data_IF_450278350910
#
_entry.id   IF_450278350910
#
_cell.length_a   1.000
_cell.length_b   1.000
_cell.length_c   1.000
_cell.angle_alpha   90.00
_cell.angle_beta   90.00
_cell.angle_gamma   90.00
#
_symmetry.space_group_name_H-M   'P 1'
#
loop_
_entity.id
_entity.type
_entity.pdbx_description
1 polymer ?
#
# COMPACT_ATOMS: atom_id res chain seq x y z
N UNK A 1 -64.88 21.76 -2.06
CA UNK A 1 -63.93 21.33 -3.14
C UNK A 1 -62.86 20.72 -3.31
N UNK A 2 -63.03 19.26 -3.17
CA UNK A 2 -61.67 18.38 -3.12
C UNK A 2 -60.85 18.27 -4.26
N UNK A 3 -60.22 18.59 -4.39
CA UNK A 3 -58.95 17.87 -4.92
C UNK A 3 -57.84 17.22 -4.30
N UNK A 4 -57.73 15.42 -4.61
CA UNK A 4 -56.89 14.87 -3.75
C UNK A 4 -55.43 15.17 -4.71
N UNK A 5 -54.60 15.27 -4.60
CA UNK A 5 -53.31 14.83 -5.27
C UNK A 5 -52.60 13.67 -5.27
N UNK A 6 -52.72 12.27 -6.26
CA UNK A 6 -52.26 11.53 -5.78
C UNK A 6 -50.62 11.45 -5.86
N UNK A 7 -50.13 10.85 -5.14
CA UNK A 7 -48.36 11.03 -4.65
C UNK A 7 -48.52 9.83 -5.88
N UNK A 8 -47.21 10.11 -6.68
CA UNK A 8 -46.74 9.68 -7.47
C UNK A 8 -45.51 8.53 -7.24
N UNK A 9 -45.27 7.49 -6.96
CA UNK A 9 -44.41 6.23 -6.81
C UNK A 9 -42.88 6.23 -7.68
N UNK A 10 -42.04 6.19 -6.98
CA UNK A 10 -40.91 6.32 -7.92
C UNK A 10 -41.02 4.76 -8.75
N UNK A 11 -40.96 5.35 -10.25
CA UNK A 11 -40.60 4.27 -10.99
C UNK A 11 -39.22 3.49 -10.69
N UNK A 12 -39.45 2.30 -10.38
CA UNK A 12 -38.21 1.35 -9.82
C UNK A 12 -37.83 1.16 -11.30
N UNK A 13 -35.97 1.24 -11.18
CA UNK A 13 -35.38 1.31 -12.86
C UNK A 13 -35.04 -0.17 -12.94
N UNK A 14 -36.17 -1.14 -13.54
CA UNK A 14 -36.11 -2.21 -14.09
C UNK A 14 -35.03 -2.72 -14.87
N UNK A 15 -34.10 -3.14 -14.69
CA UNK A 15 -32.55 -3.58 -15.34
C UNK A 15 -33.05 -4.62 -16.72
N UNK A 16 -33.54 -4.11 -17.30
CA UNK A 16 -34.01 -4.60 -19.17
C UNK A 16 -32.74 -5.31 -19.40
N UNK A 17 -32.05 -6.05 -19.05
CA UNK A 17 -31.27 -6.76 -19.82
C UNK A 17 -32.16 -7.85 -20.59
N UNK A 18 -32.11 -7.63 -22.12
CA UNK A 18 -32.81 -8.47 -22.94
C UNK A 18 -31.80 -9.17 -23.02
N UNK A 19 -32.71 -10.93 -22.78
CA UNK A 19 -31.59 -11.68 -23.03
C UNK A 19 -31.44 -11.97 -24.56
N UNK A 20 -30.25 -11.95 -24.92
CA UNK A 20 -29.34 -12.53 -26.41
C UNK A 20 -30.27 -13.72 -26.05
N UNK A 21 -31.15 -13.36 -27.65
CA UNK A 21 -31.90 -14.78 -27.72
C UNK A 21 -30.62 -16.06 -28.12
N UNK A 22 -30.61 -17.17 -27.76
CA UNK A 22 -29.76 -18.40 -28.26
C UNK A 22 -29.95 -18.48 -29.84
N UNK A 23 -28.82 -18.47 -30.37
CA UNK A 23 -28.62 -19.15 -32.21
C UNK A 23 -29.29 -20.47 -31.96
N UNK A 24 -30.28 -20.82 -32.41
CA UNK A 24 -31.17 -21.76 -32.50
C UNK A 24 -30.54 -23.02 -33.43
N UNK A 25 -28.99 -23.55 -32.97
CA UNK A 25 -28.25 -24.53 -34.33
C UNK A 25 -28.46 -25.39 -33.27
N UNK A 26 -29.25 -26.21 -34.90
CA UNK A 26 -29.64 -27.70 -34.21
C UNK A 26 -28.64 -28.77 -34.82
N UNK A 27 -27.44 -28.98 -33.53
CA UNK A 27 -26.55 -29.91 -33.96
C UNK A 27 -26.21 -30.35 -32.52
N UNK A 28 -26.10 -31.94 -32.27
CA UNK A 28 -25.97 -32.50 -31.50
C UNK A 28 -24.85 -32.60 -30.38
N UNK A 29 -24.92 -32.58 -28.97
CA UNK A 29 -24.40 -33.34 -27.94
C UNK A 29 -23.11 -32.26 -27.48
N UNK A 30 -23.57 -31.08 -27.62
CA UNK A 30 -22.44 -30.40 -26.18
C UNK A 30 -23.01 -30.00 -25.26
N UNK A 31 -21.99 -30.97 -24.39
CA UNK A 31 -22.80 -30.76 -22.85
C UNK A 31 -22.61 -28.86 -22.41
N UNK A 32 -23.51 -28.41 -22.57
CA UNK A 32 -23.64 -27.04 -22.08
C UNK A 32 -23.12 -26.65 -20.81
N UNK A 33 -21.40 -26.42 -20.89
CA UNK A 33 -20.79 -25.68 -19.79
C UNK A 33 -21.73 -24.95 -19.19
N UNK A 34 -21.89 -25.02 -18.11
CA UNK A 34 -23.08 -24.17 -17.00
C UNK A 34 -22.13 -22.41 -17.34
N UNK A 35 -22.85 -21.56 -17.92
CA UNK A 35 -22.40 -20.22 -17.84
C UNK A 35 -21.86 -19.74 -16.38
N UNK A 36 -20.58 -18.97 -16.57
CA UNK A 36 -20.10 -19.00 -15.57
C UNK A 36 -20.19 -17.73 -15.58
N UNK A 37 -21.95 -17.25 -14.27
CA UNK A 37 -21.58 -15.68 -14.28
C UNK A 37 -20.63 -15.33 -13.43
N UNK A 38 -19.42 -14.93 -14.13
CA UNK A 38 -18.87 -14.07 -14.26
C UNK A 38 -19.39 -12.74 -13.04
N UNK A 39 -19.44 -12.60 -11.67
CA UNK A 39 -20.09 -11.84 -10.70
C UNK A 39 -19.57 -10.47 -10.98
N UNK A 40 -19.77 -9.20 -10.55
CA UNK A 40 -19.32 -8.37 -10.73
C UNK A 40 -17.96 -8.14 -10.27
N UNK A 41 -16.73 -7.70 -11.25
CA UNK A 41 -15.62 -7.39 -10.48
C UNK A 41 -15.45 -6.85 -9.17
N UNK A 42 -14.65 -6.92 -8.05
CA UNK A 42 -14.59 -6.03 -6.59
C UNK A 42 -13.97 -5.04 -7.25
N UNK A 43 -14.98 -3.81 -6.37
CA UNK A 43 -14.04 -2.28 -6.79
C UNK A 43 -12.82 -2.40 -5.42
N UNK A 44 -13.14 -3.39 -4.68
CA UNK A 44 -11.85 -3.33 -3.79
C UNK A 44 -9.91 -2.84 -3.64
N UNK A 45 -9.98 -3.77 -4.84
CA UNK A 45 -8.59 -3.44 -5.96
C UNK A 45 -8.32 -1.76 -6.31
N UNK A 46 -9.40 -1.80 -6.98
CA UNK A 46 -9.45 0.01 -7.47
C UNK A 46 -8.95 0.84 -6.70
N UNK A 47 -9.48 0.37 -5.38
CA UNK A 47 -9.87 1.68 -4.20
C UNK A 47 -7.84 1.44 -3.93
N UNK A 48 -7.61 0.20 -3.38
CA UNK A 48 -6.92 -0.08 -2.58
C UNK A 48 -5.10 0.55 -3.78
N UNK A 49 -5.59 0.34 -5.13
CA UNK A 49 -4.30 0.94 -5.89
C UNK A 49 -4.65 2.05 -6.26
N UNK A 50 -5.42 2.83 -5.92
CA UNK A 50 -5.35 4.59 -5.62
C UNK A 50 -5.05 4.72 -4.41
N UNK A 51 -5.72 4.81 -3.41
CA UNK A 51 -4.78 5.01 -2.32
C UNK A 51 -2.93 4.80 -2.53
N UNK A 52 -2.61 3.17 -2.20
CA UNK A 52 -1.13 3.23 -2.84
C UNK A 52 0.00 4.41 -3.60
N UNK A 53 -1.06 4.12 -4.46
CA UNK A 53 -0.23 5.58 -5.81
C UNK A 53 -0.38 6.91 -4.83
N UNK A 54 -1.40 7.64 -4.57
CA UNK A 54 -1.34 8.59 -3.52
C UNK A 54 -0.71 8.17 -2.49
N UNK A 55 -0.47 7.59 -1.61
CA UNK A 55 0.35 7.83 -0.86
C UNK A 55 2.41 7.19 -0.91
N UNK A 56 2.19 6.81 -2.02
CA UNK A 56 3.65 6.24 -2.98
C UNK A 56 4.05 7.43 -3.51
N UNK A 57 3.46 7.91 -4.21
CA UNK A 57 3.84 9.18 -4.78
C UNK A 57 4.29 10.30 -3.72
N UNK A 58 2.94 10.95 -2.94
CA UNK A 58 3.06 11.96 -1.68
C UNK A 58 4.71 11.23 -0.73
N UNK A 59 4.80 10.24 -0.22
CA UNK A 59 5.80 9.79 0.39
C UNK A 59 7.16 9.97 -0.50
N UNK A 60 7.43 9.41 -1.55
CA UNK A 60 8.57 9.95 -2.10
C UNK A 60 8.83 10.60 -2.81
N UNK A 61 7.90 11.85 -2.88
CA UNK A 61 8.29 13.22 -2.70
C UNK A 61 8.84 13.51 -1.86
N UNK A 62 8.02 13.18 -0.53
CA UNK A 62 8.12 13.75 0.91
C UNK A 62 9.96 13.34 1.16
N UNK A 63 10.35 12.11 0.66
CA UNK A 63 11.76 11.30 1.38
C UNK A 63 13.01 11.87 0.30
N UNK A 64 12.23 12.73 -0.85
CA UNK A 64 13.12 12.93 -1.91
C UNK A 64 13.74 14.64 -0.97
N UNK A 65 12.57 15.18 -0.62
CA UNK A 65 13.16 16.50 0.44
C UNK A 65 13.70 15.96 1.22
N UNK A 66 13.30 14.71 1.86
CA UNK A 66 14.40 14.77 3.04
C UNK A 66 16.23 14.09 2.73
N UNK A 67 16.08 13.92 1.22
CA UNK A 67 17.44 13.74 0.93
C UNK A 67 18.19 15.52 0.74
N UNK A 68 17.32 16.07 0.56
CA UNK A 68 18.46 17.23 0.45
C UNK A 68 18.42 18.17 1.61
N UNK A 69 18.10 17.13 2.99
CA UNK A 69 17.85 17.94 3.84
C UNK A 69 18.76 17.05 4.93
N UNK A 70 19.80 16.04 4.25
CA UNK A 70 20.69 15.53 5.17
C UNK A 70 21.72 16.15 5.30
N UNK A 71 22.64 16.77 4.62
CA UNK A 71 23.44 17.61 4.76
C UNK A 71 23.62 18.60 6.01
N UNK A 72 22.18 18.82 5.89
CA UNK A 72 21.44 20.02 7.28
C UNK A 72 21.61 18.77 8.65
N UNK A 73 21.11 18.12 8.25
CA UNK A 73 21.11 17.00 9.53
C UNK A 73 22.07 16.41 10.00
N UNK A 74 23.30 16.04 9.09
CA UNK A 74 24.85 15.59 9.23
C UNK A 74 25.06 16.97 10.32
N UNK A 75 25.44 18.54 10.03
CA UNK A 75 25.91 19.41 10.51
C UNK A 75 25.07 19.02 11.54
N UNK A 76 24.15 19.46 12.13
CA UNK A 76 23.70 19.69 13.12
C UNK A 76 24.13 18.08 14.49
N UNK A 77 24.11 17.17 13.86
CA UNK A 77 24.72 16.06 15.36
C UNK A 77 26.15 16.31 15.03
N UNK A 78 27.19 16.71 14.09
CA UNK A 78 28.03 17.14 14.13
C UNK A 78 28.43 18.04 15.25
N UNK A 79 27.98 19.43 15.34
CA UNK A 79 27.47 20.44 16.11
C UNK A 79 27.45 20.15 17.71
N UNK A 80 26.63 18.83 17.71
CA UNK A 80 25.91 18.08 19.44
C UNK A 80 27.12 17.20 19.87
N UNK A 81 28.29 16.85 18.74
CA UNK A 81 29.43 16.23 19.14
C UNK A 81 29.37 14.49 18.56
N UNK A 82 27.92 14.60 18.38
CA UNK A 82 27.73 13.13 18.11
C UNK A 82 28.29 12.19 16.57
N UNK A 83 29.05 11.19 17.03
CA UNK A 83 29.66 10.35 15.69
C UNK A 83 28.83 9.71 15.11
N UNK A 84 28.19 9.59 14.09
CA UNK A 84 27.56 8.45 13.20
C UNK A 84 27.59 8.56 11.55
N UNK A 85 27.25 7.13 11.41
CA UNK A 85 27.80 6.75 10.28
C UNK A 85 26.52 7.66 9.19
N UNK A 86 27.48 8.41 8.20
CA UNK A 86 26.70 9.31 7.68
C UNK A 86 26.22 8.44 6.57
N UNK A 87 27.10 7.76 5.79
CA UNK A 87 26.79 7.01 4.48
C UNK A 87 25.48 5.97 4.44
N UNK A 88 25.11 5.91 5.58
CA UNK A 88 24.10 5.17 6.00
C UNK A 88 23.32 5.71 5.62
N UNK A 89 22.76 7.21 6.50
CA UNK A 89 21.90 7.68 6.17
C UNK A 89 21.19 8.63 4.33
N UNK A 90 22.22 8.03 3.96
CA UNK A 90 22.01 8.58 2.35
C UNK A 90 21.57 7.29 1.15
N UNK A 91 22.17 6.41 2.21
CA UNK A 91 21.75 4.49 1.63
C UNK A 91 20.24 4.94 2.20
N UNK A 92 20.00 5.14 3.47
CA UNK A 92 18.15 4.92 4.02
C UNK A 92 17.25 6.00 2.83
N UNK A 93 18.01 7.27 2.91
CA UNK A 93 17.11 7.93 2.37
C UNK A 93 16.83 7.86 0.99
N UNK A 94 17.82 7.05 0.35
CA UNK A 94 17.73 6.84 -1.40
C UNK A 94 16.89 5.54 -1.76
N UNK A 95 17.02 4.36 -0.39
CA UNK A 95 16.44 3.18 -0.37
C UNK A 95 14.84 3.99 -0.28
N UNK A 96 14.61 5.12 1.07
CA UNK A 96 13.28 5.32 1.31
C UNK A 96 12.51 6.03 -0.24
N UNK A 97 13.27 6.73 -1.02
CA UNK A 97 12.10 7.41 -2.43
C UNK A 97 11.94 6.16 -3.26
N UNK A 98 13.04 5.20 -3.06
CA UNK A 98 13.00 3.96 -4.61
C UNK A 98 11.89 3.47 -3.93
N UNK A 99 11.36 3.11 -2.76
CA UNK A 99 10.69 2.32 -2.26
C UNK A 99 8.89 2.88 -2.47
N UNK A 100 9.07 4.14 -1.86
CA UNK A 100 8.14 4.74 -2.24
C UNK A 100 7.64 4.96 -3.49
N UNK A 101 8.58 4.90 -4.54
CA UNK A 101 8.02 4.84 -6.15
C UNK A 101 7.33 3.23 -6.38
N UNK A 102 8.14 2.67 -5.80
CA UNK A 102 7.84 1.06 -6.48
C UNK A 102 6.55 1.22 -5.45
N UNK A 103 6.04 1.51 -4.66
CA UNK A 103 4.87 1.56 -3.91
C UNK A 103 3.95 1.95 -4.56
N UNK A 104 4.27 3.25 -5.41
CA UNK A 104 3.52 3.98 -6.16
C UNK A 104 2.71 3.09 -7.77
N UNK A 105 3.97 2.49 -8.04
CA UNK A 105 4.11 1.62 -9.31
C UNK A 105 3.68 0.80 -9.08
N UNK A 106 3.51 -0.19 -7.82
CA UNK A 106 2.67 -1.23 -6.90
C UNK A 106 1.13 -1.06 -7.19
N UNK A 107 0.48 0.39 -6.83
CA UNK A 107 -0.66 0.95 -6.70
C UNK A 107 -1.15 0.96 -8.07
N UNK A 108 -0.65 1.13 -9.12
CA UNK A 108 -0.88 1.23 -10.48
C UNK A 108 -1.29 0.02 -10.86
N UNK A 109 -0.44 -1.39 -10.94
CA UNK A 109 -0.83 -2.61 -10.94
C UNK A 109 -2.30 -3.50 -10.11
N UNK A 110 -2.25 -3.00 -8.77
CA UNK A 110 -3.44 -3.38 -8.58
C UNK A 110 -5.01 -3.06 -8.77
N UNK A 111 -4.61 -1.39 -9.02
CA UNK A 111 -5.51 -0.91 -9.72
C UNK A 111 -6.23 -1.28 -10.89
N UNK A 112 -5.45 -1.46 -11.00
CA UNK A 112 -5.50 -2.64 -12.91
C UNK A 112 -5.87 -4.47 -12.48
N UNK A 113 -5.92 -4.66 -11.38
CA UNK A 113 -6.30 -6.29 -10.96
C UNK A 113 -4.96 -6.88 -10.83
N UNK A 114 -3.98 -6.70 -10.95
CA UNK A 114 -2.53 -6.94 -11.00
C UNK A 114 -2.34 -7.56 -10.00
N UNK A 115 -1.97 -9.11 -9.67
CA UNK A 115 -1.49 -9.80 -8.51
C UNK A 115 -0.18 -9.28 -8.00
N UNK A 116 0.70 -8.98 -9.44
CA UNK A 116 1.92 -8.56 -9.14
C UNK A 116 2.25 -7.59 -8.31
N UNK A 117 1.43 -6.31 -8.80
CA UNK A 117 1.36 -5.07 -7.73
C UNK A 117 1.19 -5.60 -6.36
N UNK A 118 0.41 -6.22 -5.70
CA UNK A 118 0.27 -6.65 -4.50
C UNK A 118 1.58 -7.08 -4.22
N UNK A 119 2.52 -7.91 -4.32
CA UNK A 119 3.32 -9.04 -4.48
C UNK A 119 4.86 -7.77 -4.38
N UNK A 120 4.48 -7.01 -5.34
CA UNK A 120 5.52 -5.94 -5.59
C UNK A 120 5.84 -5.22 -4.20
N UNK A 121 4.36 -4.85 -3.51
CA UNK A 121 4.24 -3.71 -2.87
C UNK A 121 4.70 -4.26 -1.16
N UNK A 122 4.22 -5.50 -1.24
CA UNK A 122 4.65 -6.51 -0.14
C UNK A 122 6.30 -6.54 0.09
N UNK A 123 6.80 -6.67 -0.94
CA UNK A 123 8.46 -6.56 -1.12
C UNK A 123 8.73 -5.04 -1.15
N UNK A 124 8.35 -4.20 -1.41
CA UNK A 124 9.34 -3.06 -0.99
C UNK A 124 8.69 -2.59 0.26
N UNK A 125 7.84 -2.77 1.14
CA UNK A 125 7.19 -2.87 2.76
C UNK A 125 9.11 -3.45 3.25
N UNK A 126 8.62 -4.87 2.75
CA UNK A 126 9.73 -5.71 3.38
C UNK A 126 11.62 -5.23 3.63
N UNK A 127 11.69 -4.21 2.51
CA UNK A 127 13.48 -4.22 1.83
C UNK A 127 13.58 -2.70 3.21
N UNK A 128 12.14 -1.87 2.99
CA UNK A 128 12.23 -0.96 3.52
C UNK A 128 12.43 -0.89 4.96
N UNK A 129 11.03 -2.14 5.89
CA UNK A 129 11.57 -2.21 7.10
C UNK A 129 13.02 -3.10 7.25
N UNK A 130 13.71 -4.06 6.59
CA UNK A 130 14.89 -4.63 6.89
C UNK A 130 15.92 -3.40 6.72
N UNK A 131 15.97 -2.42 6.13
CA UNK A 131 16.53 -1.32 5.97
C UNK A 131 16.49 -0.50 7.21
N UNK A 132 15.34 -0.13 7.55
CA UNK A 132 14.95 0.90 9.25
C UNK A 132 15.36 -0.04 10.34
N UNK A 133 15.23 -1.45 10.35
CA UNK A 133 15.57 -2.34 11.46
C UNK A 133 17.67 -1.91 11.79
N UNK A 134 18.26 -2.16 10.15
CA UNK A 134 19.88 -2.05 10.55
C UNK A 134 19.86 -0.41 10.80
N UNK A 135 19.62 0.85 10.56
CA UNK A 135 19.48 2.09 11.12
C UNK A 135 19.69 1.89 12.54
N UNK A 136 18.18 1.57 13.06
CA UNK A 136 18.10 1.01 14.45
C UNK A 136 19.04 0.45 14.89
N UNK A 137 19.79 -0.42 14.76
CA UNK A 137 21.13 -1.07 15.25
C UNK A 137 22.32 -0.45 15.12
N UNK A 138 22.32 0.30 14.26
CA UNK A 138 23.45 1.57 13.72
C UNK A 138 23.36 2.65 14.72
N UNK A 139 22.49 3.22 15.34
CA UNK A 139 22.01 4.56 15.60
C UNK A 139 22.28 3.84 17.32
N UNK A 140 21.68 2.89 17.63
CA UNK A 140 21.24 2.49 19.04
C UNK A 140 22.33 2.90 19.94
N UNK A 141 23.39 3.08 19.79
CA UNK A 141 24.55 3.51 20.94
C UNK A 141 24.42 4.93 20.73
N UNK A 142 24.71 6.20 19.57
CA UNK A 142 24.11 7.61 19.40
C UNK A 142 22.88 7.79 20.29
N UNK A 143 21.88 6.88 19.90
CA UNK A 143 20.53 7.70 20.47
C UNK A 143 20.81 7.08 22.21
N UNK A 144 21.68 6.29 23.16
CA UNK A 144 22.18 6.16 23.87
C UNK A 144 22.16 6.84 24.72
N UNK A 145 23.78 7.83 23.74
CA UNK A 145 24.51 9.07 23.95
C UNK A 145 23.52 10.12 24.79
N UNK A 146 22.71 9.99 23.57
CA UNK A 146 21.44 11.46 23.47
C UNK A 146 20.58 11.52 24.58
N UNK A 147 20.40 10.08 24.98
CA UNK A 147 19.43 10.05 26.25
C UNK A 147 20.21 10.29 27.98
N UNK A 148 21.38 10.32 27.78
CA UNK A 148 22.48 10.66 28.61
C UNK A 148 22.83 8.77 29.49
N UNK A 149 22.17 7.90 29.22
CA UNK A 149 21.83 6.92 30.15
C UNK A 149 21.97 5.35 29.05
N UNK A 150 22.60 4.66 29.28
CA UNK A 150 22.74 3.30 28.34
C UNK A 150 21.25 2.88 28.43
N UNK A 151 20.35 2.50 29.33
CA UNK A 151 19.54 1.96 29.63
C UNK A 151 18.23 2.59 28.44
N UNK A 152 17.93 3.77 28.67
CA UNK A 152 17.35 4.53 28.10
C UNK A 152 17.43 4.59 26.50
N UNK A 153 18.56 4.16 25.98
CA UNK A 153 18.80 4.39 24.60
C UNK A 153 18.29 2.88 23.98
N UNK A 154 18.41 1.91 24.96
CA UNK A 154 18.16 0.65 24.62
C UNK A 154 16.55 0.19 24.45
N UNK A 155 16.10 0.89 25.78
CA UNK A 155 14.38 1.18 25.67
C UNK A 155 13.83 1.86 24.47
N UNK A 156 14.56 3.37 24.25
CA UNK A 156 13.89 4.15 23.12
C UNK A 156 14.15 3.36 21.78
N UNK A 157 15.30 2.35 21.51
CA UNK A 157 15.44 2.17 20.34
C UNK A 157 14.33 0.58 19.95
N UNK A 158 13.97 0.14 21.42
CA UNK A 158 13.29 -1.00 21.51
C UNK A 158 11.80 -0.79 20.91
N UNK A 159 11.90 0.11 21.45
CA UNK A 159 10.16 0.93 20.97
C UNK A 159 9.65 1.38 19.48
N UNK A 160 10.86 1.93 19.12
CA UNK A 160 11.20 2.50 17.88
C UNK A 160 11.12 1.47 16.69
N UNK A 161 11.96 0.20 17.02
CA UNK A 161 12.15 -1.02 16.30
C UNK A 161 10.60 -1.90 16.48
N UNK A 162 10.02 -1.87 17.46
CA UNK A 162 8.73 -2.39 18.20
C UNK A 162 7.61 -1.40 16.70
N UNK A 163 7.47 -0.08 16.75
CA UNK A 163 6.79 0.36 16.41
C UNK A 163 7.35 0.53 14.62
N UNK A 164 8.07 0.26 14.33
CA UNK A 164 8.37 -0.04 12.89
C UNK A 164 7.77 -1.15 12.44
N UNK A 165 8.44 -2.53 12.85
CA UNK A 165 7.28 -3.61 12.62
C UNK A 165 5.92 -3.54 12.61
N UNK A 166 5.43 -2.84 13.76
CA UNK A 166 4.02 -2.91 13.78
C UNK A 166 3.21 -2.40 12.47
N UNK A 167 3.89 -0.80 12.35
CA UNK A 167 3.45 -0.29 11.82
C UNK A 167 3.85 -1.41 9.86
N UNK A 168 4.74 -1.62 9.38
CA UNK A 168 5.08 -2.47 8.42
C UNK A 168 4.03 -3.62 8.73
N UNK A 169 3.85 -4.68 9.69
CA UNK A 169 2.65 -5.13 9.34
C UNK A 169 1.03 -4.81 9.64
N UNK A 170 0.95 -4.01 9.72
CA UNK A 170 -0.08 -3.14 9.32
C UNK A 170 -0.53 -2.87 7.82
N UNK A 171 0.67 -2.25 7.40
CA UNK A 171 0.98 -1.74 5.89
C UNK A 171 0.66 -2.21 4.93
N UNK A 172 1.31 -3.94 4.85
CA UNK A 172 1.68 -4.99 4.84
C UNK A 172 0.08 -5.98 4.92
N UNK A 173 -0.62 -5.74 5.71
CA UNK A 173 -1.68 -6.28 5.75
C UNK A 173 -3.15 -5.50 5.09
N UNK A 174 -2.82 -4.09 4.88
CA UNK A 174 -3.52 -3.28 3.59
C UNK A 174 -3.26 -3.41 2.59
N UNK A 175 -2.07 -3.81 2.02
CA UNK A 175 -1.40 -3.89 0.91
C UNK A 175 -1.76 -5.44 0.36
N UNK A 176 -1.83 -6.42 1.59
CA UNK A 176 -2.90 -7.87 1.33
C UNK A 176 -3.94 -7.97 0.88
N UNK A 177 -4.90 -7.00 1.95
CA UNK A 177 -6.05 -6.99 1.72
C UNK A 177 -6.93 -7.59 -0.09
N UNK A 178 -6.49 -6.91 -1.06
CA UNK A 178 -7.14 -6.98 -2.26
C UNK A 178 -6.59 -9.09 -2.76
N UNK A 179 -5.68 -9.17 -2.51
CA UNK A 179 -5.41 -11.14 -2.01
C UNK A 179 -6.28 -11.62 -1.46
N UNK A 180 -6.63 -11.15 -0.09
CA UNK A 180 -7.07 -12.31 1.11
C UNK A 180 -8.71 -11.56 0.46
N UNK A 181 -9.31 -10.95 0.01
CA UNK A 181 -10.94 -10.35 0.39
C UNK A 181 -11.28 -10.58 -1.05
N UNK A 182 -10.60 -10.67 -2.12
CA UNK A 182 -10.88 -10.67 -3.84
C UNK A 182 -9.78 -10.88 -4.39
N UNK A 183 -9.58 -12.62 -4.07
CA UNK A 183 -8.22 -13.17 -4.78
C UNK A 183 -8.91 -13.54 -5.99
N UNK A 184 -9.95 -13.68 -6.39
CA UNK A 184 -10.94 -14.10 -7.91
C UNK A 184 -10.89 -12.72 -8.76
N UNK A 185 -10.76 -11.54 -8.60
CA UNK A 185 -11.08 -10.55 -9.13
C UNK A 185 -9.85 -10.17 -9.57
N UNK A 186 -8.19 -10.41 -9.02
CA UNK A 186 -7.34 -10.33 -9.54
C UNK A 186 -6.72 -11.60 -10.71
N UNK A 187 -6.18 -10.72 -11.92
CA UNK A 187 -5.25 -11.38 -12.88
C UNK A 187 -3.82 -11.83 -12.55
N UNK A 188 -3.27 -13.10 -13.12
CA UNK A 188 -1.87 -12.91 -12.99
C UNK A 188 -1.22 -12.74 -14.25
#
# INVERSE_FOLDING_TARGET
>A
MEETDEGAAPEGSTLSGTPNAAPTGDDGGAYGQPAVMVGPKSSLPKIMGILMMIYGTIMGLLSLLGILAIEDTISLYEDMGLEFNSIFLYVEGITAVGVNFVVAYAGNQVRNYQRSGVMMGLYAIGVQLAVSLIGTLLYADMMAEIAGDSGMGAIAGGIGAFFQVFCAAICGLLVALPILASADSLED
#
